data_IF_064244490493
#
_entry.id   IF_064244490493
#
_cell.length_a   1.000
_cell.length_b   1.000
_cell.length_c   1.000
_cell.angle_alpha   90.00
_cell.angle_beta   90.00
_cell.angle_gamma   90.00
#
_symmetry.space_group_name_H-M   'P 1'
#
loop_
_entity.id
_entity.type
_entity.pdbx_description
1 polymer ?
#
# COMPACT_ATOMS: atom_id res chain seq x y z
N UNK A 1 17.06 11.90 -21.26
CA UNK A 1 15.97 11.86 -21.33
C UNK A 1 15.40 11.30 -20.97
N UNK A 2 13.91 12.20 -20.12
CA UNK A 2 13.11 11.64 -19.31
C UNK A 2 12.25 11.19 -20.07
N UNK A 3 11.82 9.76 -19.67
CA UNK A 3 10.96 8.97 -20.62
C UNK A 3 9.52 8.79 -19.45
N UNK A 4 8.67 9.99 -19.58
CA UNK A 4 7.46 9.97 -19.21
C UNK A 4 6.89 8.33 -19.08
N UNK A 5 6.47 8.01 -18.17
CA UNK A 5 5.57 6.50 -18.17
C UNK A 5 4.21 6.88 -18.99
N UNK A 6 4.25 6.24 -19.78
CA UNK A 6 3.05 6.45 -20.61
C UNK A 6 1.60 5.46 -19.99
N UNK A 7 0.69 5.68 -19.04
CA UNK A 7 -0.32 5.59 -18.93
C UNK A 7 -1.08 4.52 -20.38
N UNK A 8 -1.36 2.94 -19.91
CA UNK A 8 -2.11 2.30 -21.31
C UNK A 8 -3.35 3.08 -21.89
N UNK A 9 -3.07 3.41 -23.02
CA UNK A 9 -3.93 4.29 -23.86
C UNK A 9 -5.01 3.44 -23.52
N UNK A 10 -5.84 4.56 -22.87
CA UNK A 10 -7.81 4.38 -22.82
C UNK A 10 -8.01 3.79 -21.07
N UNK A 11 -7.05 3.42 -20.08
CA UNK A 11 -6.83 3.28 -18.68
C UNK A 11 -6.48 4.35 -17.99
N UNK A 12 -7.31 4.72 -16.99
CA UNK A 12 -7.23 6.02 -15.87
C UNK A 12 -7.41 4.42 -14.52
N UNK A 13 -6.24 4.88 -13.55
CA UNK A 13 -6.23 4.56 -12.55
C UNK A 13 -7.31 5.04 -11.74
N UNK A 14 -7.67 4.06 -10.63
CA UNK A 14 -8.89 4.48 -10.06
C UNK A 14 -9.05 5.65 -9.10
N UNK A 15 -8.06 5.68 -8.24
CA UNK A 15 -7.31 7.19 -6.94
C UNK A 15 -7.66 8.41 -8.18
N UNK A 16 -7.47 8.44 -9.28
CA UNK A 16 -7.24 10.04 -9.93
C UNK A 16 -9.04 10.46 -10.02
N UNK A 17 -9.77 9.84 -10.04
CA UNK A 17 -11.15 10.03 -9.78
C UNK A 17 -11.70 10.23 -8.41
N UNK A 18 -11.37 9.95 -7.56
CA UNK A 18 -10.95 10.30 -6.14
C UNK A 18 -10.52 11.81 -5.59
N UNK A 19 -9.23 11.73 -6.03
CA UNK A 19 -8.64 12.64 -6.40
C UNK A 19 -8.90 14.24 -7.28
N UNK A 20 -10.16 14.22 -8.18
CA UNK A 20 -10.87 14.88 -9.11
C UNK A 20 -11.78 15.33 -8.11
N UNK A 21 -12.50 14.49 -7.59
CA UNK A 21 -13.70 14.68 -6.88
C UNK A 21 -13.76 15.45 -5.78
N UNK A 22 -12.20 15.82 -4.87
CA UNK A 22 -12.20 15.79 -3.16
C UNK A 22 -12.38 15.16 -2.59
N UNK A 23 -12.86 14.25 -3.11
CA UNK A 23 -12.98 13.10 -1.41
C UNK A 23 -12.01 12.15 -0.93
N UNK A 24 -11.03 12.16 -1.67
CA UNK A 24 -9.75 11.43 -1.20
C UNK A 24 -8.92 12.01 -0.38
N UNK A 25 -8.84 13.27 0.40
CA UNK A 25 -8.30 13.55 1.34
C UNK A 25 -9.32 13.29 2.55
N UNK A 26 -10.89 13.47 2.62
CA UNK A 26 -11.40 12.69 3.71
C UNK A 26 -11.37 11.81 4.04
N UNK A 27 -11.27 10.89 3.12
CA UNK A 27 -10.69 9.19 3.33
C UNK A 27 -9.30 9.35 4.06
N UNK A 28 -7.92 10.19 3.71
CA UNK A 28 -7.03 9.92 4.03
C UNK A 28 -6.97 10.22 6.02
N UNK A 29 -7.97 11.32 5.70
CA UNK A 29 -8.06 12.04 7.28
C UNK A 29 -8.76 11.01 7.86
N UNK A 30 -10.01 10.23 7.76
CA UNK A 30 -10.70 8.76 8.04
C UNK A 30 -9.60 7.62 8.35
N UNK A 31 -9.18 7.14 7.44
CA UNK A 31 -8.20 6.33 8.03
C UNK A 31 -7.06 6.88 9.26
N UNK A 32 -6.59 7.69 8.78
CA UNK A 32 -5.84 8.17 10.45
C UNK A 32 -6.03 8.19 11.37
N UNK A 33 -7.64 8.17 11.23
CA UNK A 33 -8.82 8.52 12.79
C UNK A 33 -8.91 7.00 13.14
N UNK A 34 -9.03 6.39 12.43
CA UNK A 34 -8.94 4.84 12.72
C UNK A 34 -7.46 3.98 13.68
N UNK A 35 -6.25 5.15 13.56
CA UNK A 35 -5.67 4.29 13.95
C UNK A 35 -5.59 4.46 15.49
N UNK A 36 -6.36 5.79 15.90
CA UNK A 36 -6.87 5.81 17.58
C UNK A 36 -7.61 4.50 17.77
N UNK A 37 -8.24 4.31 17.08
CA UNK A 37 -9.36 2.40 17.69
C UNK A 37 -9.15 1.72 16.13
N UNK A 38 -7.89 0.95 16.16
CA UNK A 38 -7.74 0.24 15.47
C UNK A 38 -8.49 -0.84 14.86
N UNK A 39 -9.23 -0.80 13.79
CA UNK A 39 -10.24 -1.78 13.18
C UNK A 39 -9.51 -1.88 11.64
N UNK A 40 -8.45 -1.70 11.08
CA UNK A 40 -7.80 -1.22 9.39
C UNK A 40 -7.45 -2.66 9.19
N UNK A 41 -7.85 -3.88 10.14
CA UNK A 41 -7.83 -5.37 9.29
C UNK A 41 -9.15 -6.24 10.37
N UNK A 42 -8.77 -6.98 9.67
CA UNK A 42 -9.81 -8.09 10.54
C UNK A 42 -9.48 -8.93 11.68
N UNK A 43 -8.37 -8.38 12.61
CA UNK A 43 -8.41 -8.62 13.74
C UNK A 43 -9.34 -7.55 14.72
N UNK A 44 -9.14 -6.49 14.19
CA UNK A 44 -10.70 -5.63 15.59
C UNK A 44 -9.62 -5.39 16.68
N UNK A 45 -8.25 -4.78 16.37
CA UNK A 45 -7.18 -4.98 17.53
C UNK A 45 -7.87 -3.66 18.59
N UNK A 46 -8.26 -2.52 18.31
CA UNK A 46 -8.92 -1.36 19.21
C UNK A 46 -7.77 -0.80 19.98
N UNK A 47 -6.28 -0.84 19.12
CA UNK A 47 -5.04 -0.35 19.60
C UNK A 47 -5.15 0.95 19.14
N UNK A 48 -5.07 2.01 20.12
CA UNK A 48 -4.37 3.49 19.86
C UNK A 48 -3.07 2.86 19.34
N UNK A 49 -2.66 3.01 17.76
CA UNK A 49 -1.58 2.74 17.27
C UNK A 49 -0.59 4.55 17.00
N UNK A 50 -1.38 4.95 17.45
CA UNK A 50 -0.74 6.81 17.31
C UNK A 50 0.11 6.47 18.61
N UNK A 51 -0.51 6.21 20.00
CA UNK A 51 0.45 6.05 21.05
C UNK A 51 1.23 5.03 21.66
N UNK A 52 0.50 3.93 20.72
CA UNK A 52 1.78 2.39 21.07
C UNK A 52 1.24 1.29 20.37
N UNK A 53 2.44 0.38 19.90
CA UNK A 53 2.42 -0.85 19.25
C UNK A 53 1.76 -2.15 20.39
N UNK A 54 1.73 -2.01 21.48
CA UNK A 54 1.17 -2.73 22.29
C UNK A 54 0.12 -3.77 21.75
N UNK A 55 0.11 -4.49 22.21
CA UNK A 55 -1.58 -5.16 21.74
C UNK A 55 -1.89 -5.30 20.32
N UNK A 56 -1.07 -4.74 19.51
CA UNK A 56 -1.39 -5.11 17.49
C UNK A 56 -0.22 -6.09 17.53
N UNK A 57 -1.20 -6.95 16.69
CA UNK A 57 -0.27 -7.96 16.61
C UNK A 57 0.38 -7.59 15.19
N UNK A 58 0.21 -6.98 14.40
CA UNK A 58 0.95 -6.54 13.10
C UNK A 58 2.27 -5.89 13.33
N UNK A 59 1.98 -5.05 15.08
CA UNK A 59 3.47 -4.50 15.68
C UNK A 59 3.57 -2.89 14.73
N UNK A 60 2.84 -2.00 14.04
CA UNK A 60 2.92 -1.19 13.16
C UNK A 60 2.39 -0.24 14.11
N UNK A 61 3.10 1.26 13.92
CA UNK A 61 2.50 1.84 14.54
C UNK A 61 1.68 3.31 13.38
N UNK A 62 2.23 4.65 13.74
CA UNK A 62 1.37 5.74 12.38
C UNK A 62 2.81 5.35 11.26
N UNK A 63 3.96 5.40 11.07
CA UNK A 63 4.71 4.87 10.19
C UNK A 63 5.19 3.17 9.81
N UNK A 64 4.23 3.25 9.06
CA UNK A 64 4.77 1.66 7.96
C UNK A 64 6.42 1.39 7.89
N UNK A 65 6.84 0.39 7.95
CA UNK A 65 8.16 -0.13 7.67
C UNK A 65 7.81 -0.77 6.13
N UNK A 66 9.15 -0.25 6.00
CA UNK A 66 9.44 -1.14 4.00
C UNK A 66 10.55 -1.84 4.18
N UNK A 67 10.76 -2.78 3.79
CA UNK A 67 11.69 -3.44 3.88
C UNK A 67 12.38 -3.35 2.46
N UNK A 68 11.96 -3.72 1.79
CA UNK A 68 12.64 -3.36 0.29
C UNK A 68 11.04 -2.49 -1.03
N UNK A 69 11.96 -1.96 -1.99
CA UNK A 69 10.90 -1.73 -2.69
C UNK A 69 12.01 -1.99 -4.38
N UNK A 70 11.13 -2.52 -5.73
CA UNK A 70 11.73 -2.02 -6.62
C UNK A 70 11.04 -2.82 -7.98
N UNK A 71 11.48 -3.22 -9.31
CA UNK A 71 10.60 -3.94 -10.12
C UNK A 71 10.92 -5.15 -9.70
N UNK A 72 9.66 -5.86 -9.79
CA UNK A 72 9.89 -7.51 -9.68
C UNK A 72 9.43 -8.07 -10.43
N UNK A 73 10.11 -8.97 -10.87
CA UNK A 73 10.07 -10.23 -11.88
C UNK A 73 9.19 -11.27 -11.72
N UNK A 74 9.34 -11.47 -10.41
CA UNK A 74 8.82 -13.10 -9.72
C UNK A 74 6.95 -12.72 -9.49
N UNK A 75 6.28 -11.68 -10.13
CA UNK A 75 4.97 -12.14 -10.08
C UNK A 75 4.33 -12.71 -11.43
N UNK A 76 3.06 -13.51 -11.37
CA UNK A 76 2.38 -14.05 -12.45
C UNK A 76 2.81 -12.58 -13.89
N UNK A 77 2.67 -13.31 -15.01
CA UNK A 77 3.00 -12.87 -16.41
C UNK A 77 1.87 -11.35 -16.40
N UNK A 78 0.83 -11.41 -16.05
CA UNK A 78 -0.44 -10.54 -16.35
C UNK A 78 0.21 -9.46 -14.98
N UNK A 79 0.63 -9.54 -14.06
CA UNK A 79 1.03 -8.51 -13.16
C UNK A 79 2.33 -7.48 -14.00
N UNK A 80 3.57 -8.75 -13.89
CA UNK A 80 4.58 -7.95 -14.35
C UNK A 80 4.96 -7.55 -15.57
N UNK A 81 4.07 -7.98 -16.22
CA UNK A 81 4.61 -8.18 -18.06
C UNK A 81 5.62 -7.92 -18.46
N UNK A 82 6.59 -7.18 -19.23
CA UNK A 82 8.10 -6.94 -19.59
C UNK A 82 8.66 -6.07 -18.84
N UNK A 83 7.95 -5.24 -17.96
CA UNK A 83 9.11 -4.20 -17.25
C UNK A 83 8.46 -4.19 -16.00
N UNK A 84 8.64 -5.59 -15.11
CA UNK A 84 7.96 -6.08 -13.42
C UNK A 84 7.04 -5.28 -13.53
N UNK A 85 6.51 -5.51 -11.85
CA UNK A 85 5.88 -5.17 -11.22
C UNK A 85 6.12 -4.22 -10.21
N UNK A 86 5.84 -3.40 -10.38
CA UNK A 86 6.83 -2.19 -9.07
C UNK A 86 6.24 -2.30 -7.87
N UNK A 87 7.11 -3.28 -7.06
CA UNK A 87 6.93 -3.52 -5.52
C UNK A 87 7.53 -2.80 -4.76
N UNK A 88 6.13 -2.77 -3.67
CA UNK A 88 6.53 -2.00 -2.67
C UNK A 88 6.90 -3.20 -1.33
N UNK A 89 7.72 -4.24 -0.50
CA UNK A 89 7.30 -4.96 0.35
C UNK A 89 7.42 -4.32 1.76
N UNK A 90 5.89 -4.07 2.47
CA UNK A 90 5.86 -3.82 3.62
C UNK A 90 6.59 -4.99 4.58
N UNK A 91 7.35 -4.29 5.69
CA UNK A 91 7.56 -5.27 7.35
C UNK A 91 6.39 -5.77 7.99
N UNK A 92 6.23 -6.31 8.55
CA UNK A 92 5.13 -6.80 9.55
C UNK A 92 4.26 -7.57 8.45
N UNK A 93 3.05 -8.36 9.51
CA UNK A 93 1.66 -8.73 9.09
C UNK A 93 0.57 -9.09 10.23
N UNK A 94 -0.28 -8.89 9.76
CA UNK A 94 -1.97 -8.77 10.47
C UNK A 94 -1.35 -10.62 10.69
N UNK A 95 -1.46 -10.96 10.00
CA UNK A 95 -1.47 -12.58 10.10
C UNK A 95 -0.03 -13.11 11.05
N UNK A 96 -0.08 -14.68 10.83
CA UNK A 96 1.30 -15.76 11.34
C UNK A 96 1.26 -16.94 10.88
N UNK A 97 1.01 -16.69 9.79
CA UNK A 97 1.29 -18.24 8.82
C UNK A 97 2.41 -19.16 8.80
N UNK A 98 1.92 -20.54 9.38
CA UNK A 98 2.68 -21.54 10.02
C UNK A 98 3.43 -22.14 8.30
N UNK A 99 3.15 -21.71 7.26
CA UNK A 99 4.47 -21.38 6.52
C UNK A 99 4.50 -20.44 5.36
N UNK A 100 4.37 -19.06 6.29
CA UNK A 100 4.99 -18.16 5.46
C UNK A 100 6.04 -17.66 4.74
N UNK A 101 5.61 -17.66 3.30
CA UNK A 101 7.18 -17.66 2.49
C UNK A 101 8.17 -16.17 2.56
N UNK A 102 7.33 -15.56 3.50
CA UNK A 102 8.10 -14.14 3.84
C UNK A 102 8.20 -13.82 5.12
N UNK A 103 8.45 -15.21 5.95
CA UNK A 103 8.28 -14.94 7.46
C UNK A 103 9.29 -13.97 8.27
N UNK A 104 10.45 -13.66 7.43
CA UNK A 104 11.68 -12.93 8.12
C UNK A 104 10.91 -11.90 7.94
N UNK A 105 10.40 -11.07 6.70
CA UNK A 105 9.96 -9.94 6.92
C UNK A 105 8.77 -9.59 7.61
N UNK A 106 7.95 -10.56 7.34
CA UNK A 106 6.60 -10.55 8.19
C UNK A 106 6.46 -10.63 9.96
N UNK A 107 7.87 -11.13 10.17
CA UNK A 107 7.56 -11.24 11.64
C UNK A 107 9.09 -10.61 12.82
N UNK A 108 10.08 -10.43 11.68
CA UNK A 108 11.19 -9.60 12.62
C UNK A 108 11.49 -8.22 12.39
N UNK A 109 10.42 -7.59 11.26
CA UNK A 109 10.41 -5.71 11.59
C UNK A 109 11.52 -5.37 10.86
N UNK A 110 12.32 -6.14 9.49
CA UNK A 110 13.29 -5.79 9.41
C UNK A 110 13.27 -4.85 7.71
N UNK A 111 13.56 -3.78 7.82
CA UNK A 111 12.80 -2.22 7.33
C UNK A 111 13.35 -1.05 7.82
N UNK A 112 12.90 -0.37 6.99
CA UNK A 112 13.06 1.31 7.54
C UNK A 112 12.19 1.92 7.60
N UNK A 113 11.25 2.40 9.06
CA UNK A 113 10.45 3.56 9.05
C UNK A 113 9.89 4.31 8.25
N UNK A 114 8.98 4.73 7.61
CA UNK A 114 8.96 5.38 6.48
C UNK A 114 7.76 6.50 6.31
N UNK A 115 7.55 7.92 6.55
CA UNK A 115 6.58 8.57 6.07
C UNK A 115 6.00 8.28 4.78
N UNK A 116 5.02 8.98 4.84
CA UNK A 116 4.00 8.73 3.18
C UNK A 116 4.59 9.40 2.38
N UNK A 117 5.17 10.84 2.20
CA UNK A 117 5.96 11.53 1.76
C UNK A 117 6.88 10.04 1.27
N UNK A 118 7.79 9.44 2.01
CA UNK A 118 8.83 8.61 0.81
C UNK A 118 8.63 7.66 0.35
N UNK A 119 6.79 6.68 0.64
CA UNK A 119 6.60 5.62 0.04
C UNK A 119 6.10 6.38 -1.37
N UNK A 120 5.28 7.71 -0.70
CA UNK A 120 4.99 8.06 -2.38
C UNK A 120 6.36 8.10 -3.05
N UNK A 121 7.32 9.09 -3.00
CA UNK A 121 8.50 9.14 -3.98
C UNK A 121 8.95 7.76 -4.22
N UNK A 122 8.83 6.43 -3.57
CA UNK A 122 9.15 5.14 -4.32
C UNK A 122 7.60 4.72 -4.96
N UNK A 123 6.72 4.82 -4.97
CA UNK A 123 5.85 4.65 -6.09
C UNK A 123 6.05 5.65 -7.24
N UNK A 124 6.29 7.00 -7.04
CA UNK A 124 6.69 7.43 -8.46
C UNK A 124 8.28 7.57 -8.89
N UNK A 125 9.16 6.58 -8.08
CA UNK A 125 10.28 6.17 -8.52
C UNK A 125 10.06 4.62 -9.13
N UNK A 126 9.29 3.88 -8.76
CA UNK A 126 8.80 2.43 -9.70
C UNK A 126 8.11 2.66 -10.96
N UNK A 127 7.68 3.50 -10.88
CA UNK A 127 6.58 4.67 -12.27
C UNK A 127 7.71 5.09 -13.00
N UNK A 128 8.72 5.82 -12.79
CA UNK A 128 9.96 6.25 -13.35
C UNK A 128 11.03 5.23 -14.61
N UNK A 129 10.91 4.36 -13.40
CA UNK A 129 11.03 3.38 -13.79
C UNK A 129 10.47 2.61 -15.18
N UNK A 130 9.53 2.76 -15.19
CA UNK A 130 8.68 1.89 -16.14
C UNK A 130 8.15 0.87 -15.73
N UNK A 131 7.53 0.61 -14.53
CA UNK A 131 6.84 -0.59 -14.16
C UNK A 131 5.79 -0.95 -14.60
N UNK A 132 5.04 -1.50 -14.37
CA UNK A 132 3.36 -1.86 -14.96
C UNK A 132 2.43 -1.26 -14.03
N UNK A 133 2.81 -1.37 -13.15
CA UNK A 133 1.53 -1.39 -11.63
C UNK A 133 2.52 -0.79 -10.14
N UNK A 134 2.07 -0.14 -9.09
CA UNK A 134 2.34 -0.17 -8.08
C UNK A 134 1.99 -1.59 -7.22
N UNK A 135 2.59 -2.64 -6.60
CA UNK A 135 1.84 -3.11 -6.34
C UNK A 135 2.70 -3.44 -4.80
N UNK A 136 1.66 -3.58 -4.06
CA UNK A 136 1.67 -3.32 -2.51
C UNK A 136 1.78 -4.23 -1.46
N UNK A 137 2.73 -5.08 -0.94
CA UNK A 137 2.51 -6.52 -0.81
C UNK A 137 2.35 -6.30 1.19
N UNK A 138 1.87 -7.25 1.78
CA UNK A 138 1.57 -6.96 2.92
C UNK A 138 0.74 -5.92 3.16
N UNK A 139 -0.29 -5.27 2.61
CA UNK A 139 -0.83 -3.97 2.48
C UNK A 139 -1.80 -3.61 3.49
N UNK A 140 -2.66 -4.78 4.30
CA UNK A 140 -3.25 -4.93 5.47
C UNK A 140 -3.44 -4.17 6.54
N UNK A 141 -2.07 -4.00 7.20
CA UNK A 141 -2.29 -2.80 8.52
C UNK A 141 -1.15 -1.82 8.45
N UNK A 142 -1.26 -1.61 7.24
CA UNK A 142 -0.44 -0.52 6.82
C UNK A 142 -1.61 0.85 5.38
N UNK A 143 -2.91 0.88 5.44
CA UNK A 143 -3.63 0.95 4.87
C UNK A 143 -3.94 2.69 4.72
N UNK A 144 -3.60 2.62 6.30
CA UNK A 144 -3.54 4.97 6.30
C UNK A 144 -2.58 5.03 5.67
N UNK A 145 -1.54 4.07 5.91
CA UNK A 145 -0.07 4.91 5.36
C UNK A 145 0.00 5.01 3.72
N UNK A 146 -0.88 3.82 3.60
CA UNK A 146 -0.94 3.63 2.14
C UNK A 146 -1.40 4.84 1.53
N UNK A 147 -2.66 5.22 1.60
CA UNK A 147 -4.02 6.16 1.66
C UNK A 147 -3.30 7.56 1.52
N UNK A 148 -3.04 7.99 2.46
CA UNK A 148 -1.90 8.68 2.61
C UNK A 148 -0.57 9.36 1.48
N UNK A 149 0.27 8.16 1.26
CA UNK A 149 1.06 8.23 0.26
C UNK A 149 0.20 8.12 -1.28
N UNK A 150 -0.99 7.87 -1.57
CA UNK A 150 -1.15 7.42 -3.09
C UNK A 150 -1.63 8.81 -3.05
N UNK A 151 -2.33 9.62 -2.44
CA UNK A 151 -3.39 10.70 -2.48
C UNK A 151 -1.55 11.94 -2.53
N UNK A 152 -0.70 11.52 -2.18
CA UNK A 152 0.88 12.50 -2.42
C UNK A 152 1.30 12.17 -3.99
N UNK A 153 1.18 10.87 -3.69
CA UNK A 153 1.98 10.41 -5.30
C UNK A 153 0.56 10.74 -6.48
N UNK A 154 -0.35 10.67 -6.34
CA UNK A 154 -1.33 11.34 -7.10
C UNK A 154 -1.25 12.43 -7.57
N UNK A 155 -1.25 13.35 -6.79
CA UNK A 155 -1.35 14.91 -6.74
C UNK A 155 0.24 15.25 -7.63
N UNK A 156 1.16 14.37 -7.44
CA UNK A 156 2.60 13.91 -7.83
C UNK A 156 2.49 13.60 -9.52
N UNK A 157 1.35 13.19 -10.10
CA UNK A 157 1.70 12.58 -11.11
C UNK A 157 1.86 11.41 -11.52
N UNK A 158 1.81 10.29 -10.53
CA UNK A 158 1.38 8.75 -10.02
C UNK A 158 0.30 8.64 -11.58
N UNK A 159 0.33 7.58 -12.02
CA UNK A 159 -0.75 7.36 -13.04
C UNK A 159 -1.03 5.35 -13.07
N UNK A 160 -0.06 4.83 -12.33
CA UNK A 160 -0.31 3.51 -12.68
C UNK A 160 -1.05 3.01 -11.82
N UNK A 161 -1.61 1.95 -12.34
CA UNK A 161 -2.53 1.12 -11.44
C UNK A 161 -1.90 0.54 -9.90
N UNK A 162 -2.88 0.20 -9.23
CA UNK A 162 -2.36 -0.08 -7.90
C UNK A 162 -2.55 -1.30 -7.97
N UNK A 163 -2.06 -2.70 -7.26
CA UNK A 163 -2.28 -4.12 -7.03
C UNK A 163 -2.13 -3.99 -5.31
N UNK A 164 -3.31 -4.71 -4.63
CA UNK A 164 -2.97 -5.03 -3.30
C UNK A 164 -3.32 -6.44 -2.98
N UNK A 165 -1.53 -6.65 -2.89
CA UNK A 165 -1.19 -7.93 -2.78
C UNK A 165 -2.06 -8.22 -0.85
N UNK A 166 -2.55 -9.29 -0.68
CA UNK A 166 -3.15 -8.92 0.63
C UNK A 166 -2.99 -10.50 1.11
N UNK A 167 -3.12 -10.83 2.64
CA UNK A 167 -3.40 -12.32 2.40
C UNK A 167 -5.03 -12.29 3.06
N UNK A 168 -5.91 -11.35 2.27
CA UNK A 168 -7.11 -11.70 2.95
C UNK A 168 -7.71 -10.86 3.91
N UNK A 169 -7.22 -10.98 4.86
CA UNK A 169 -7.34 -10.66 6.18
C UNK A 169 -7.74 -8.78 6.64
N UNK A 170 -8.56 -8.49 5.42
CA UNK A 170 -8.71 -7.18 5.70
C UNK A 170 -10.43 -6.44 6.43
N UNK A 171 -10.21 -5.89 7.35
CA UNK A 171 -11.94 -5.13 7.24
C UNK A 171 -12.73 -4.58 6.52
N UNK A 172 -14.39 -3.97 6.71
CA UNK A 172 -15.26 -3.83 6.00
C UNK A 172 -15.01 -2.59 5.81
N UNK A 173 -14.27 -2.08 7.63
CA UNK A 173 -13.62 -0.54 7.03
C UNK A 173 -12.21 0.03 6.07
N UNK A 174 -11.63 -0.93 6.09
CA UNK A 174 -10.66 -0.82 5.28
C UNK A 174 -11.08 -1.11 3.99
N UNK A 175 -11.41 -1.87 3.64
CA UNK A 175 -11.94 -1.70 2.32
C UNK A 175 -13.26 -0.81 1.54
N UNK A 176 -14.00 -0.12 2.64
CA UNK A 176 -14.82 0.81 2.30
C UNK A 176 -13.85 2.40 1.80
N UNK A 177 -12.65 2.57 2.90
CA UNK A 177 -11.42 3.41 2.68
C UNK A 177 -10.65 3.24 0.93
N UNK A 178 -10.71 2.11 0.54
CA UNK A 178 -9.69 1.78 -0.64
C UNK A 178 -10.67 1.57 -1.57
N UNK A 179 -12.41 1.46 -1.78
CA UNK A 179 -13.04 1.47 -3.23
C UNK A 179 -13.07 2.48 -3.51
N UNK A 180 -12.36 2.29 -4.75
CA UNK A 180 -12.03 3.38 -5.84
C UNK A 180 -10.41 4.07 -6.01
N UNK A 181 -9.75 3.01 -5.08
CA UNK A 181 -8.65 3.51 -4.97
C UNK A 181 -7.59 2.73 -4.98
N UNK A 182 -7.61 1.11 -4.99
CA UNK A 182 -7.33 -0.16 -5.76
C UNK A 182 -7.47 -0.35 -6.91
N UNK A 183 -6.80 -0.61 -7.56
CA UNK A 183 -7.34 -1.38 -9.24
C UNK A 183 -7.28 -3.04 -9.34
N UNK A 184 -6.72 -3.56 -8.66
CA UNK A 184 -6.45 -5.01 -8.70
C UNK A 184 -6.36 -5.36 -7.00
N UNK A 185 -7.20 -6.48 -6.56
CA UNK A 185 -6.88 -7.26 -5.63
C UNK A 185 -6.59 -8.46 -5.38
N UNK A 186 -5.55 -8.79 -4.98
CA UNK A 186 -4.94 -9.91 -4.99
C UNK A 186 -4.57 -10.66 -3.57
N UNK A 187 -5.45 -11.43 -2.88
CA UNK A 187 -5.58 -12.47 -1.89
C UNK A 187 -5.05 -13.92 -2.04
#
# INVERSE_FOLDING_TARGET
>A
MLRTAIAPIGFEASYIRLLRSGQFEERVRLAHQHLEDCDLCARYCHVNRRQTVKGAVCRTGERAVVHSYGSHYGEEDVLRGWRGSGTIFFSWCNLRCVFCQNWEISQKGIGQPVEAEEIAAMMLDLQDQGCHNINLVSPSHVVAQILAAVLIAAKRGLVLPLVYNTGGYDSQEALALLDGVIDIYMP
#
